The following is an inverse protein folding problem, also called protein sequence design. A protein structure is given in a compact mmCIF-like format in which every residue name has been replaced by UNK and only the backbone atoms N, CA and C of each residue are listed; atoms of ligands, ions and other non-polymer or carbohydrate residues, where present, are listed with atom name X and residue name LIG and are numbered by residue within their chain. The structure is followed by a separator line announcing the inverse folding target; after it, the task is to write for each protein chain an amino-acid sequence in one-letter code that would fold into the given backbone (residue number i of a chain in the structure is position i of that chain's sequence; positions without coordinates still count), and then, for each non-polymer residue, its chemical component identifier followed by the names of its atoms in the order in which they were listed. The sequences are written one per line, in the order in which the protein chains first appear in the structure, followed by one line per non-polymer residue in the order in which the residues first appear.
data_IF_760328849010
#
_entry.id   IF_760328849010
#
_cell.length_a   1.000
_cell.length_b   1.000
_cell.length_c   1.000
_cell.angle_alpha   90.00
_cell.angle_beta   90.00
_cell.angle_gamma   90.00
#
_symmetry.space_group_name_H-M   'P 1'
#
loop_
_entity.id
_entity.type
_entity.pdbx_description
1 polymer ?
#
# COMPACT_ATOMS: atom_id res chain seq x y z
N UNK A 1 -1.52 -4.90 -12.69
CA UNK A 1 -2.48 -4.17 -13.18
C UNK A 1 -1.94 -3.48 -14.27
N UNK A 2 -2.06 -3.40 -15.61
CA UNK A 2 -1.22 -2.35 -16.75
C UNK A 2 -0.84 -1.06 -16.13
N UNK A 3 -0.78 -0.17 -16.45
CA UNK A 3 -0.18 0.86 -15.51
C UNK A 3 -1.24 2.12 -15.69
N UNK A 4 -1.54 2.20 -17.24
CA UNK A 4 -3.02 2.79 -17.89
C UNK A 4 -4.35 2.61 -17.62
N UNK A 5 -4.33 1.08 -17.01
CA UNK A 5 -5.56 0.49 -16.67
C UNK A 5 -5.53 0.94 -15.27
N UNK A 6 -4.63 1.02 -14.34
CA UNK A 6 -4.55 1.33 -12.75
C UNK A 6 -4.60 3.12 -12.81
N UNK A 7 -4.31 3.81 -13.58
CA UNK A 7 -4.55 4.99 -13.86
C UNK A 7 -6.13 5.83 -13.97
N UNK A 8 -6.82 4.52 -15.38
CA UNK A 8 -7.92 4.96 -15.88
C UNK A 8 -8.78 4.35 -14.33
N UNK A 9 -8.23 3.95 -13.68
CA UNK A 9 -9.33 2.91 -12.32
C UNK A 9 -9.43 3.97 -11.17
N UNK A 10 -7.98 4.81 -11.01
CA UNK A 10 -7.85 6.13 -10.31
C UNK A 10 -8.97 6.91 -10.14
N UNK A 11 -8.95 7.46 -11.60
CA UNK A 11 -9.83 8.38 -11.99
C UNK A 11 -10.94 8.39 -12.05
N UNK A 12 -11.55 6.81 -12.17
CA UNK A 12 -12.99 6.48 -12.16
C UNK A 12 -13.80 6.77 -10.67
N UNK A 13 -12.43 6.16 -9.70
CA UNK A 13 -12.95 6.57 -8.25
C UNK A 13 -12.56 8.39 -7.69
N UNK A 14 -12.63 9.33 -9.02
CA UNK A 14 -12.62 11.23 -8.76
C UNK A 14 -11.25 11.00 -8.36
N UNK A 15 -10.45 10.44 -8.23
CA UNK A 15 -8.97 11.06 -8.07
C UNK A 15 -8.27 12.30 -9.30
N UNK A 16 -7.69 13.16 -9.02
CA UNK A 16 -7.51 14.32 -10.05
C UNK A 16 -6.43 13.60 -11.02
N UNK A 17 -6.40 13.91 -12.09
CA UNK A 17 -5.50 13.09 -13.13
C UNK A 17 -4.33 13.31 -12.65
N UNK A 18 -3.72 14.82 -11.91
CA UNK A 18 -2.05 14.78 -11.33
C UNK A 18 -2.02 13.88 -10.47
N UNK A 19 -2.84 13.12 -9.25
CA UNK A 19 -2.83 12.18 -8.16
C UNK A 19 -2.96 10.69 -9.17
N UNK A 20 -3.52 10.39 -9.88
CA UNK A 20 -4.08 8.93 -10.57
C UNK A 20 -2.32 8.82 -11.37
N UNK A 21 -1.74 9.66 -11.65
CA UNK A 21 -0.44 9.55 -12.33
C UNK A 21 1.04 9.12 -11.80
N UNK A 22 1.01 10.47 -10.49
CA UNK A 22 2.11 10.23 -9.60
C UNK A 22 1.85 8.83 -8.42
N UNK A 23 0.34 8.31 -8.22
CA UNK A 23 0.45 6.96 -7.33
C UNK A 23 0.12 5.83 -8.64
N UNK A 24 0.19 5.93 -10.16
CA UNK A 24 0.94 4.96 -10.90
C UNK A 24 2.43 4.49 -11.07
N UNK A 25 2.90 5.71 -11.04
CA UNK A 25 4.03 5.99 -10.95
C UNK A 25 4.86 5.04 -9.74
N UNK A 26 4.58 5.33 -8.41
CA UNK A 26 4.29 4.58 -7.33
C UNK A 26 4.48 3.45 -7.16
N UNK A 27 3.37 2.70 -7.79
CA UNK A 27 2.72 1.40 -7.82
C UNK A 27 3.66 0.90 -8.68
N UNK A 28 4.03 1.37 -10.10
CA UNK A 28 5.02 0.33 -10.71
C UNK A 28 6.52 0.23 -10.14
N UNK A 29 7.17 1.39 -9.31
CA UNK A 29 8.29 1.49 -8.52
C UNK A 29 7.86 0.07 -7.51
N UNK A 30 6.93 0.12 -6.78
CA UNK A 30 6.86 -0.76 -5.63
C UNK A 30 6.43 -2.67 -6.16
N UNK A 31 6.04 -2.32 -7.64
CA UNK A 31 5.92 -3.70 -8.02
C UNK A 31 7.15 -4.32 -8.57
N UNK A 32 8.22 -3.38 -8.97
CA UNK A 32 9.09 -3.77 -9.43
C UNK A 32 10.49 -3.79 -7.78
N UNK A 33 10.46 -3.67 -6.65
CA UNK A 33 10.56 -4.13 -5.56
C UNK A 33 11.53 -3.02 -4.88
N UNK A 34 11.16 -1.45 -6.01
CA UNK A 34 11.96 0.04 -4.85
C UNK A 34 11.61 0.38 -3.29
N UNK A 35 10.52 -0.38 -2.82
CA UNK A 35 9.92 0.22 -1.38
C UNK A 35 10.44 -1.19 -1.05
N UNK A 36 11.08 -2.63 -0.66
CA UNK A 36 11.40 -3.99 -0.25
C UNK A 36 12.16 -3.38 0.36
N UNK A 37 12.85 -2.19 0.83
CA UNK A 37 14.25 -2.34 1.29
C UNK A 37 14.17 -2.54 2.60
N UNK A 38 14.44 -3.28 3.68
CA UNK A 38 14.47 -3.87 4.97
C UNK A 38 15.39 -2.17 5.76
N UNK A 39 14.96 -1.60 6.97
CA UNK A 39 15.45 -0.88 7.50
C UNK A 39 15.31 -1.38 9.20
N UNK A 40 15.95 -1.03 10.18
CA UNK A 40 15.48 -0.66 11.59
C UNK A 40 15.48 0.51 11.95
N UNK A 41 14.84 1.35 11.19
CA UNK A 41 14.68 2.66 11.66
C UNK A 41 13.82 3.13 12.82
N UNK A 42 12.56 2.35 12.67
CA UNK A 42 11.36 2.35 13.81
C UNK A 42 11.89 1.59 14.65
N UNK A 43 12.50 1.16 15.01
CA UNK A 43 13.32 0.72 15.97
C UNK A 43 14.05 1.74 17.10
N UNK A 44 15.00 2.06 16.07
CA UNK A 44 16.09 3.15 15.98
C UNK A 44 15.67 4.45 16.87
N UNK A 45 14.54 4.54 16.27
CA UNK A 45 13.78 6.28 16.76
C UNK A 45 12.62 5.93 17.70
N UNK A 46 12.08 4.81 17.95
CA UNK A 46 11.41 4.62 18.75
C UNK A 46 11.30 3.65 20.15
N UNK A 47 12.34 3.14 20.29
CA UNK A 47 12.90 2.00 20.67
C UNK A 47 12.01 0.63 20.71
N UNK A 48 11.18 0.44 20.00
CA UNK A 48 10.71 -0.68 19.77
C UNK A 48 10.43 -1.49 18.18
N UNK A 49 10.02 -2.91 17.70
CA UNK A 49 10.36 -3.04 16.67
C UNK A 49 8.88 -2.74 15.99
N UNK A 50 9.09 -2.49 14.63
CA UNK A 50 7.97 -2.37 13.35
C UNK A 50 7.04 -2.95 14.09
N UNK A 51 6.10 -2.18 14.06
CA UNK A 51 4.82 -3.79 14.04
C UNK A 51 4.47 -4.66 13.04
N UNK A 52 4.53 -5.31 13.13
CA UNK A 52 4.45 -6.57 11.95
C UNK A 52 2.85 -6.74 10.97
N UNK A 53 2.65 -6.70 9.66
CA UNK A 53 2.04 -6.72 9.00
C UNK A 53 0.36 -7.77 9.48
N UNK A 54 0.72 -8.55 9.90
CA UNK A 54 0.00 -9.60 10.83
C UNK A 54 -1.02 -8.98 11.71
N UNK A 55 -0.47 -8.21 12.42
CA UNK A 55 -0.89 -7.79 13.74
C UNK A 55 -1.68 -6.35 13.00
N UNK A 56 -1.26 -5.23 12.25
CA UNK A 56 -1.95 -4.65 11.20
C UNK A 56 -3.19 -4.85 11.14
N UNK A 57 -2.84 -6.31 10.50
CA UNK A 57 -4.49 -6.69 9.25
C UNK A 57 -5.17 -7.19 10.63
N UNK A 58 -5.00 -7.72 11.61
CA UNK A 58 -5.74 -7.85 12.48
C UNK A 58 -6.50 -6.48 12.97
N UNK A 59 -6.08 -5.80 13.41
CA UNK A 59 -6.52 -4.53 13.93
C UNK A 59 -7.58 -3.55 13.31
N UNK A 60 -7.21 -4.01 11.88
CA UNK A 60 -7.85 -3.41 10.43
C UNK A 60 -9.30 -4.52 10.37
N UNK A 61 -9.69 -5.82 10.43
CA UNK A 61 -10.01 -6.77 10.55
C UNK A 61 -11.84 -6.59 10.10
N UNK A 62 -12.18 -5.39 11.34
CA UNK A 62 -13.73 -5.21 11.04
C UNK A 62 -14.07 -4.41 10.02
N UNK A 63 -12.65 -3.29 9.23
CA UNK A 63 -13.47 -3.27 7.99
C UNK A 63 -13.39 -4.11 6.58
N UNK A 64 -12.71 -5.36 7.28
CA UNK A 64 -12.83 -5.98 5.45
C UNK A 64 -13.80 -7.79 5.98
N UNK A 65 -15.12 -7.44 6.23
CA UNK A 65 -15.82 -8.16 6.97
C UNK A 65 -15.94 -9.75 5.77
N UNK A 66 -15.57 -9.48 4.65
CA UNK A 66 -15.62 -10.61 3.59
C UNK A 66 -14.12 -11.46 3.44
N UNK A 67 -13.00 -10.82 3.97
CA UNK A 67 -12.10 -11.92 3.95
C UNK A 67 -11.80 -12.87 4.85
N UNK A 68 -12.59 -13.08 5.69
CA UNK A 68 -12.67 -14.42 6.27
C UNK A 68 -13.66 -15.23 6.12
N UNK A 69 -13.33 -15.98 4.86
CA UNK A 69 -14.34 -16.76 4.46
C UNK A 69 -14.12 -17.46 3.12
N UNK A 70 -13.02 -17.55 2.52
CA UNK A 70 -12.61 -18.91 1.10
C UNK A 70 -11.31 -19.07 1.82
#
# INVERSE_FOLDING_TARGET
MPPDEFRKLLRSMGRPAWHAEEMTVSYLGMSKGASAVLTEEVQRVLGRPATPFDRVAADYARLFPGAVGQ
#
